data_IF_830580385717
#
_entry.id   IF_830580385717
#
_cell.length_a   1.000
_cell.length_b   1.000
_cell.length_c   1.000
_cell.angle_alpha   90.00
_cell.angle_beta   90.00
_cell.angle_gamma   90.00
#
_symmetry.space_group_name_H-M   'P 1'
#
loop_
_entity.id
_entity.type
_entity.pdbx_description
1 polymer ?
#
# COMPACT_ATOMS: atom_id res chain seq x y z
N UNK A 1 -3.65 2.96 -24.04
CA UNK A 1 -2.63 1.81 -23.44
C UNK A 1 -1.98 2.04 -22.32
N UNK A 2 -2.76 2.04 -21.47
CA UNK A 2 -1.90 2.55 -19.49
C UNK A 2 -0.78 1.88 -19.35
N UNK A 3 -0.05 1.28 -19.74
CA UNK A 3 0.91 0.66 -19.34
C UNK A 3 0.83 1.26 -17.51
N UNK A 4 -0.13 0.29 -16.63
CA UNK A 4 0.47 1.07 -15.50
C UNK A 4 1.94 0.22 -14.98
N UNK A 5 3.08 0.87 -15.36
CA UNK A 5 4.50 0.90 -14.88
C UNK A 5 4.19 0.09 -13.03
N UNK A 6 4.53 -0.61 -12.97
CA UNK A 6 4.55 -0.83 -11.83
C UNK A 6 5.59 0.01 -10.83
N UNK A 7 4.89 0.94 -10.24
CA UNK A 7 5.75 1.77 -9.31
C UNK A 7 5.80 1.60 -7.86
N UNK A 8 6.71 1.98 -7.00
CA UNK A 8 7.17 2.02 -5.69
C UNK A 8 6.54 3.40 -4.94
N UNK A 9 5.84 3.37 -4.28
CA UNK A 9 4.86 4.29 -3.27
C UNK A 9 5.49 4.62 -2.29
N UNK A 10 5.97 5.97 -1.49
CA UNK A 10 6.11 6.02 -0.63
C UNK A 10 5.00 6.08 0.42
N UNK A 11 5.09 5.94 1.37
CA UNK A 11 4.14 6.00 2.77
C UNK A 11 3.60 7.23 2.25
N UNK A 12 4.63 8.82 1.98
CA UNK A 12 3.26 9.49 1.78
C UNK A 12 2.15 9.79 0.67
N UNK A 13 2.63 9.03 -0.35
CA UNK A 13 1.63 8.91 -1.73
C UNK A 13 0.89 7.67 -1.43
N UNK A 14 0.82 6.91 -0.35
CA UNK A 14 -0.09 5.92 -0.14
C UNK A 14 -0.97 6.66 0.99
N UNK A 15 -0.74 7.73 2.00
CA UNK A 15 -1.44 8.26 2.55
C UNK A 15 -2.52 9.38 1.33
N UNK A 16 -1.54 9.96 0.74
CA UNK A 16 -2.04 11.19 -0.42
C UNK A 16 -3.26 10.04 -0.99
N UNK A 17 -2.94 8.69 -1.97
CA UNK A 17 -3.86 7.87 -2.48
C UNK A 17 -5.18 7.55 -1.56
N UNK A 18 -5.03 6.96 -0.78
CA UNK A 18 -6.05 6.39 0.42
C UNK A 18 -6.68 7.08 1.24
N UNK A 19 -6.30 8.10 1.83
CA UNK A 19 -6.51 9.11 2.65
C UNK A 19 -6.40 8.89 4.23
N UNK A 20 -5.86 7.28 4.37
CA UNK A 20 -5.53 7.17 5.83
C UNK A 20 -4.04 7.41 6.55
N UNK A 21 -4.72 7.91 7.83
CA UNK A 21 -3.10 8.35 8.61
C UNK A 21 -2.48 7.27 8.21
N UNK A 22 -1.27 7.47 8.57
CA UNK A 22 0.16 6.78 8.29
C UNK A 22 -0.20 5.43 10.15
N UNK A 23 -0.95 6.06 11.63
CA UNK A 23 -1.41 5.29 12.06
C UNK A 23 -2.18 4.07 12.15
N UNK A 24 -3.28 4.40 11.26
CA UNK A 24 -4.32 3.37 10.58
C UNK A 24 -3.85 3.02 9.14
N UNK A 25 -2.51 3.01 8.46
CA UNK A 25 -1.70 2.33 7.61
C UNK A 25 -1.01 1.33 8.48
N UNK A 26 -0.10 1.56 9.44
CA UNK A 26 0.47 0.57 9.88
C UNK A 26 -0.46 -0.58 11.11
N UNK A 27 -1.85 0.36 11.49
CA UNK A 27 -2.78 -0.67 12.16
C UNK A 27 -3.61 -1.67 11.22
N UNK A 28 -3.65 -1.46 10.52
CA UNK A 28 -4.42 -1.94 9.16
C UNK A 28 -3.48 -3.33 8.91
N UNK A 29 -1.90 -2.83 8.51
CA UNK A 29 -1.15 -3.55 8.03
C UNK A 29 -0.92 -5.07 8.84
N UNK A 30 -0.51 -4.10 10.16
CA UNK A 30 -1.04 -5.64 11.77
C UNK A 30 -2.53 -6.21 11.87
N UNK A 31 -3.24 -6.10 11.23
CA UNK A 31 -4.44 -6.80 11.08
C UNK A 31 -4.64 -7.42 9.84
N UNK A 32 -3.55 -7.12 8.96
CA UNK A 32 -3.68 -8.47 7.48
C UNK A 32 -4.85 -7.25 6.85
N UNK A 33 -4.82 -6.50 6.99
CA UNK A 33 -6.03 -5.69 5.95
C UNK A 33 -5.82 -4.36 5.08
N UNK A 34 -4.35 -4.31 5.35
CA UNK A 34 -3.79 -3.51 4.48
C UNK A 34 -2.70 -4.37 3.98
N UNK A 35 -1.96 -3.91 2.27
CA UNK A 35 -0.84 -4.80 1.85
C UNK A 35 0.71 -3.93 2.93
N UNK A 36 0.99 -4.94 2.80
CA UNK A 36 2.21 -5.13 3.55
C UNK A 36 3.30 -3.98 2.78
N UNK A 37 4.30 -3.27 3.27
CA UNK A 37 5.37 -2.43 2.80
C UNK A 37 6.48 -3.15 2.00
N UNK A 38 6.89 -3.15 1.11
CA UNK A 38 8.04 -4.08 0.44
C UNK A 38 9.51 -2.96 0.77
N UNK A 39 10.71 -3.72 0.97
CA UNK A 39 11.86 -3.24 1.29
C UNK A 39 12.63 -3.17 0.13
N UNK A 40 12.81 -1.87 -0.23
CA UNK A 40 13.67 -1.40 -1.46
C UNK A 40 15.20 -0.77 -1.23
N UNK A 41 15.33 -1.28 0.18
CA UNK A 41 16.77 -0.51 0.49
C UNK A 41 16.89 -1.04 2.07
N UNK A 42 18.25 -0.66 2.65
CA UNK A 42 18.83 -0.78 3.68
C UNK A 42 17.99 0.20 4.74
N UNK A 43 17.46 0.88 4.80
CA UNK A 43 16.72 2.18 5.48
C UNK A 43 15.04 2.42 4.85
N UNK A 44 14.84 1.79 3.45
CA UNK A 44 14.01 2.06 2.83
C UNK A 44 12.49 0.69 2.18
N UNK A 45 11.34 1.62 2.76
CA UNK A 45 10.21 0.90 2.12
C UNK A 45 9.69 1.92 1.40
N UNK A 46 9.01 0.91 0.65
CA UNK A 46 7.90 1.11 -0.75
C UNK A 46 6.57 0.17 -0.93
N UNK A 47 5.47 0.45 -1.23
CA UNK A 47 4.60 -0.25 -1.49
C UNK A 47 4.32 0.00 -3.25
N UNK A 48 3.86 -1.21 -3.36
CA UNK A 48 3.84 -1.62 -4.94
C UNK A 48 2.56 -1.36 -5.17
N UNK A 49 2.73 0.32 -6.32
CA UNK A 49 1.29 0.36 -6.81
C UNK A 49 0.12 -0.64 -7.00
N UNK A 50 0.39 -1.59 -8.12
CA UNK A 50 -0.71 -2.71 -8.01
C UNK A 50 -1.38 -3.39 -6.67
N UNK A 51 -0.34 -3.24 -5.75
CA UNK A 51 -1.24 -3.93 -3.97
C UNK A 51 -2.15 -2.68 -3.64
N UNK A 52 -1.97 -1.37 -3.81
CA UNK A 52 -2.31 -0.45 -3.53
C UNK A 52 -3.57 -0.18 -3.97
N UNK A 53 -3.52 -0.08 -5.72
CA UNK A 53 -4.47 -0.26 -6.16
C UNK A 53 -5.73 -1.52 -5.95
N UNK A 54 -5.07 -2.56 -6.17
CA UNK A 54 -5.96 -3.71 -5.83
C UNK A 54 -6.71 -3.97 -3.99
N UNK A 55 -5.92 -2.84 -3.24
CA UNK A 55 -6.40 -2.59 -1.75
C UNK A 55 -8.04 -1.33 -2.20
N UNK A 56 -7.54 -0.39 -2.80
CA UNK A 56 -8.41 0.43 -3.49
C UNK A 56 -9.61 0.08 -4.23
N UNK A 57 -9.57 -0.90 -4.90
CA UNK A 57 -11.08 -1.41 -5.57
C UNK A 57 -11.79 -2.10 -4.33
N UNK A 58 -11.29 -3.07 -3.05
CA UNK A 58 -11.78 -3.69 -2.25
C UNK A 58 -10.82 -3.49 -0.55
N UNK A 59 -11.46 -2.01 -0.18
CA UNK A 59 -10.69 -1.81 0.84
C UNK A 59 -10.69 -2.73 2.23
N UNK A 60 -11.88 -3.34 2.48
CA UNK A 60 -12.46 -4.09 3.35
C UNK A 60 -12.46 -5.43 3.50
N UNK A 61 -12.43 -6.22 2.06
CA UNK A 61 -12.22 -7.52 1.70
C UNK A 61 -10.60 -7.56 1.32
N UNK A 62 -9.72 -7.31 1.59
CA UNK A 62 -8.76 -7.32 1.01
C UNK A 62 -8.04 -8.11 2.36
N UNK A 63 -7.49 -9.19 2.07
CA UNK A 63 -6.64 -10.06 2.51
C UNK A 63 -5.06 -10.05 2.13
N UNK A 64 -4.23 -10.21 2.71
CA UNK A 64 -2.72 -10.46 3.05
C UNK A 64 -2.78 -12.14 2.94
N UNK A 65 -2.73 -12.74 1.70
CA UNK A 65 -2.83 -13.95 1.96
C UNK A 65 -1.02 -14.33 1.69
#
# INVERSE_FOLDING_TARGET
MDETEEQFLRLRTVIAKTGKPKASIYRDIHLGTFPAPEKIGARAVAWRLSRILRWMEAPTAYQDD
#
